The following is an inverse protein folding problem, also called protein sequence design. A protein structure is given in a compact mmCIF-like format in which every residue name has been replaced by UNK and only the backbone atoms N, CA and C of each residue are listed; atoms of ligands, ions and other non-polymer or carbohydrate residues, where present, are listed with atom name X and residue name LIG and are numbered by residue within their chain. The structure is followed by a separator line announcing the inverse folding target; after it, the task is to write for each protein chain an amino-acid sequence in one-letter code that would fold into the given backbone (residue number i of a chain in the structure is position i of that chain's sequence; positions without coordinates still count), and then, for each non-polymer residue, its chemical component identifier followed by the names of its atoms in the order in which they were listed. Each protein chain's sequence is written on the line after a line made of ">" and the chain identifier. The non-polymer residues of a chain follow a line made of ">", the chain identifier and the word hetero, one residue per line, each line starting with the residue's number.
data_IF_776365076442
#
_entry.id   IF_776365076442
#
_cell.length_a   1.000
_cell.length_b   1.000
_cell.length_c   1.000
_cell.angle_alpha   90.00
_cell.angle_beta   90.00
_cell.angle_gamma   90.00
#
_symmetry.space_group_name_H-M   'P 1'
#
loop_
_entity.id
_entity.type
_entity.pdbx_description
1 polymer ?
#
# COMPACT_ATOMS: atom_id res chain seq x y z
N UNK A 1 -1.28 -23.70 -14.67
CA UNK A 1 -1.99 -23.35 -13.35
C UNK A 1 -1.05 -23.45 -12.21
N UNK A 2 -0.74 -23.28 -11.12
CA UNK A 2 -0.30 -24.11 -10.10
C UNK A 2 -1.36 -24.83 -9.29
N UNK A 3 -1.39 -25.77 -8.88
CA UNK A 3 -2.30 -26.54 -8.14
C UNK A 3 -2.90 -25.97 -6.82
N UNK A 4 -3.71 -25.71 -6.75
CA UNK A 4 -4.20 -24.93 -5.24
C UNK A 4 -4.25 -25.73 -4.04
N UNK A 5 -2.95 -24.90 -3.44
CA UNK A 5 -2.72 -25.08 -2.05
C UNK A 5 -1.25 -25.28 -1.92
N UNK A 6 -0.15 -24.97 -3.12
CA UNK A 6 0.76 -24.80 -2.58
C UNK A 6 1.62 -23.15 -2.85
N UNK A 7 2.77 -23.30 -2.13
CA UNK A 7 3.60 -21.62 -1.74
C UNK A 7 4.21 -21.69 -3.28
N UNK A 8 3.99 -20.28 -3.52
CA UNK A 8 4.21 -19.34 -4.88
C UNK A 8 5.24 -19.36 -4.86
N UNK A 9 6.20 -19.00 -5.74
CA UNK A 9 7.87 -18.49 -6.12
C UNK A 9 7.71 -16.72 -5.79
N UNK A 10 8.03 -16.43 -4.72
CA UNK A 10 8.15 -15.30 -4.46
C UNK A 10 9.53 -14.45 -5.11
N UNK A 11 9.40 -13.02 -5.75
CA UNK A 11 10.78 -12.50 -5.82
C UNK A 11 10.81 -11.14 -5.27
N UNK A 12 12.13 -10.30 -4.60
CA UNK A 12 12.41 -9.61 -3.82
C UNK A 12 13.73 -9.00 -4.54
N UNK A 13 13.60 -7.91 -5.20
CA UNK A 13 14.92 -7.70 -6.40
C UNK A 13 15.59 -8.99 -6.95
N UNK A 14 16.42 -8.43 -7.34
CA UNK A 14 17.21 -9.87 -8.39
C UNK A 14 18.00 -10.64 -7.68
N UNK A 15 17.60 -10.52 -6.28
CA UNK A 15 19.07 -11.68 -5.45
C UNK A 15 17.99 -12.39 -4.71
N UNK A 16 16.51 -12.49 -4.41
CA UNK A 16 16.21 -12.94 -3.27
C UNK A 16 14.68 -13.96 -4.24
N UNK A 17 14.68 -15.29 -4.55
CA UNK A 17 13.80 -15.98 -4.83
C UNK A 17 13.67 -16.91 -3.82
N UNK A 18 12.23 -17.07 -3.22
CA UNK A 18 12.07 -18.54 -2.52
C UNK A 18 10.68 -18.37 -2.52
N UNK A 19 10.57 -20.27 -2.34
CA UNK A 19 8.89 -20.15 -1.64
C UNK A 19 8.32 -19.41 -0.95
N UNK A 20 7.42 -18.96 -0.96
CA UNK A 20 6.74 -18.21 0.14
C UNK A 20 4.94 -17.68 -0.07
N UNK A 21 4.51 -17.74 1.29
CA UNK A 21 2.99 -17.06 1.12
C UNK A 21 3.48 -15.70 1.79
N UNK A 22 2.42 -14.88 1.18
CA UNK A 22 1.90 -13.15 1.13
C UNK A 22 0.68 -13.38 1.92
N UNK A 23 1.26 -12.36 2.85
CA UNK A 23 -0.45 -12.29 3.82
C UNK A 23 -0.85 -10.55 3.05
N UNK A 24 -2.13 -10.17 2.97
CA UNK A 24 -2.56 -8.93 2.36
C UNK A 24 -3.32 -8.70 3.88
N UNK A 25 -2.73 -7.66 4.40
CA UNK A 25 -3.46 -7.26 5.82
C UNK A 25 -3.52 -5.26 6.07
N UNK A 26 -4.95 -5.85 6.64
CA UNK A 26 -5.11 -4.54 7.30
C UNK A 26 -5.23 -4.32 8.56
N UNK A 27 -4.74 -2.54 9.19
CA UNK A 27 -4.70 -2.97 10.37
C UNK A 27 -5.44 -1.18 10.37
N UNK A 28 -5.87 -1.27 11.72
CA UNK A 28 -6.19 0.21 12.45
C UNK A 28 -5.35 0.95 12.34
N UNK A 29 -5.53 2.32 12.59
CA UNK A 29 -4.50 3.47 13.10
C UNK A 29 -3.37 3.31 14.57
N UNK A 30 -3.90 2.11 15.33
CA UNK A 30 -3.32 1.57 16.53
C UNK A 30 -2.91 0.45 16.17
N UNK A 31 -2.59 0.18 15.15
CA UNK A 31 -2.21 -1.09 14.94
C UNK A 31 -2.64 -2.36 15.31
N UNK A 32 -4.40 -2.99 15.43
CA UNK A 32 -4.55 -3.73 15.54
C UNK A 32 -5.12 -3.99 14.33
N UNK A 33 -5.43 -5.45 14.30
CA UNK A 33 -5.04 -6.04 12.99
C UNK A 33 -6.81 -6.46 12.69
N UNK A 34 -7.16 -6.15 11.33
CA UNK A 34 -8.59 -6.13 11.55
C UNK A 34 -9.08 -7.18 10.30
N UNK A 35 -8.45 -7.08 9.02
CA UNK A 35 -8.24 -7.97 7.95
C UNK A 35 -7.43 -8.95 7.49
N UNK A 36 -7.17 -10.03 7.19
CA UNK A 36 -6.44 -10.54 6.38
C UNK A 36 -6.71 -11.39 5.28
N UNK A 37 -5.96 -11.94 4.21
CA UNK A 37 -5.80 -12.88 3.43
C UNK A 37 -4.40 -13.39 3.09
N UNK A 38 -4.65 -14.38 3.02
CA UNK A 38 -3.14 -15.13 2.15
C UNK A 38 -3.26 -15.61 1.29
N UNK A 39 -2.15 -15.57 0.75
CA UNK A 39 -1.94 -15.79 -0.65
C UNK A 39 -0.81 -16.88 -1.40
N UNK A 40 -0.40 -17.26 -2.07
CA UNK A 40 1.12 -17.79 -2.53
C UNK A 40 1.68 -16.87 -2.93
N UNK A 41 3.01 -16.54 -2.76
CA UNK A 41 3.95 -15.52 -3.30
C UNK A 41 3.99 -14.96 -4.48
N UNK A 42 3.41 -15.88 -5.42
CA UNK A 42 3.45 -15.09 -6.49
C UNK A 42 2.19 -14.69 -6.94
N UNK A 43 1.25 -14.20 -6.19
CA UNK A 43 -0.08 -13.67 -6.20
C UNK A 43 0.28 -12.15 -6.09
N UNK A 44 -0.64 -11.23 -7.30
CA UNK A 44 0.37 -9.92 -7.05
C UNK A 44 -0.73 -9.16 -6.23
N UNK A 45 -0.17 -8.19 -5.63
CA UNK A 45 -1.26 -7.77 -4.29
C UNK A 45 -2.40 -7.30 -4.59
N UNK A 46 -2.48 -6.33 -6.19
CA UNK A 46 -4.07 -6.10 -6.54
C UNK A 46 -5.10 -7.28 -6.76
N UNK A 47 -4.41 -8.29 -6.56
CA UNK A 47 -5.69 -9.55 -6.86
C UNK A 47 -6.35 -10.13 -5.20
N UNK A 48 -5.52 -9.66 -4.62
CA UNK A 48 -5.94 -9.70 -3.04
C UNK A 48 -6.65 -8.63 -2.32
N UNK A 49 -6.44 -7.94 -3.26
CA UNK A 49 -7.51 -6.52 -2.96
C UNK A 49 -8.96 -6.75 -2.49
N UNK A 50 -9.51 -6.84 -3.10
CA UNK A 50 -10.80 -7.56 -3.26
C UNK A 50 -11.22 -8.19 -2.36
N UNK A 51 -11.26 -9.37 -2.23
CA UNK A 51 -11.62 -10.13 -1.01
C UNK A 51 -11.12 -9.29 0.14
N UNK A 52 -10.16 -8.93 0.43
CA UNK A 52 -9.60 -7.92 1.92
C UNK A 52 -10.79 -7.10 2.01
N UNK A 53 -10.73 -5.78 0.93
CA UNK A 53 -11.57 -4.96 0.86
C UNK A 53 -13.24 -5.00 0.90
N UNK A 54 -13.81 -6.31 0.51
CA UNK A 54 -15.05 -6.61 0.52
C UNK A 54 -15.00 -7.04 2.07
N UNK A 55 -14.19 -7.34 2.87
CA UNK A 55 -14.60 -7.98 4.56
C UNK A 55 -14.55 -6.86 5.16
N UNK A 56 -13.57 -5.82 4.86
CA UNK A 56 -13.18 -4.60 5.66
C UNK A 56 -14.22 -3.71 5.56
N UNK A 57 -15.22 -3.91 4.18
CA UNK A 57 -16.36 -2.98 4.50
C UNK A 57 -17.75 -3.27 4.99
N UNK A 58 -17.60 -4.36 4.85
CA UNK A 58 -18.96 -5.33 5.59
C UNK A 58 -18.83 -5.69 7.45
N UNK A 59 -17.58 -5.68 7.82
CA UNK A 59 -17.28 -5.43 9.10
C UNK A 59 -16.67 -4.66 9.99
N UNK A 60 -16.12 -3.51 9.24
CA UNK A 60 -15.90 -1.99 9.55
C UNK A 60 -16.32 -1.09 8.86
N UNK A 61 -17.61 -0.77 8.30
CA UNK A 61 -18.22 0.50 7.55
C UNK A 61 -17.91 1.74 7.60
N UNK A 62 -17.52 1.87 9.16
CA UNK A 62 -16.78 3.19 9.79
C UNK A 62 -15.95 4.05 9.09
N UNK A 63 -14.71 2.55 8.48
CA UNK A 63 -13.87 3.15 7.89
C UNK A 63 -13.72 4.23 6.61
N UNK A 64 -13.33 5.25 6.37
CA UNK A 64 -13.29 6.44 5.96
C UNK A 64 -12.33 6.72 4.87
N UNK A 65 -11.03 6.38 5.19
CA UNK A 65 -9.26 6.52 4.60
C UNK A 65 -9.04 4.99 4.71
N UNK A 66 -8.38 4.68 3.74
CA UNK A 66 -7.74 3.42 2.86
C UNK A 66 -6.38 3.89 2.75
N UNK A 67 -5.41 3.22 3.81
CA UNK A 67 -3.99 3.61 3.16
C UNK A 67 -3.46 2.18 2.54
N UNK A 68 -2.73 2.55 1.65
CA UNK A 68 -2.01 1.12 0.93
C UNK A 68 -0.98 1.55 0.31
N UNK A 69 -0.29 0.53 -0.04
CA UNK A 69 1.08 0.29 -0.92
C UNK A 69 1.32 1.02 -2.08
N UNK A 70 2.09 0.94 -3.14
CA UNK A 70 2.39 1.24 -4.35
C UNK A 70 2.25 -0.01 -5.35
N UNK A 71 1.84 -1.08 -4.38
CA UNK A 71 1.46 -2.55 -5.33
C UNK A 71 0.41 -2.09 -5.72
N UNK A 72 -0.54 -1.81 -4.21
CA UNK A 72 -2.18 -1.60 -4.78
C UNK A 72 -2.56 0.13 -5.39
N UNK A 73 -1.89 0.80 -6.25
CA UNK A 73 -2.10 1.86 -6.84
C UNK A 73 -2.35 0.85 -8.26
N UNK A 74 -3.53 1.13 -8.55
CA UNK A 74 -4.33 0.80 -9.76
C UNK A 74 -5.43 1.25 -10.17
N UNK A 75 -5.91 1.56 -11.11
CA UNK A 75 -6.46 2.34 -11.76
C UNK A 75 -8.05 1.47 -11.03
N UNK A 76 -7.82 0.47 -10.73
CA UNK A 76 -9.59 -0.49 -10.38
C UNK A 76 -9.62 0.08 -9.39
N UNK A 77 -8.70 -0.32 -8.23
CA UNK A 77 -8.45 -0.11 -6.87
C UNK A 77 -8.98 1.36 -6.47
N UNK A 78 -8.61 2.11 -6.87
CA UNK A 78 -8.55 3.30 -6.98
C UNK A 78 -10.25 3.54 -7.16
N UNK A 79 -11.23 3.08 -7.76
CA UNK A 79 -12.21 3.10 -8.51
C UNK A 79 -13.02 2.47 -7.19
N UNK A 80 -12.66 1.66 -6.92
CA UNK A 80 -13.29 0.23 -5.99
C UNK A 80 -13.17 1.52 -4.38
N UNK A 81 -12.03 2.08 -4.23
CA UNK A 81 -12.67 2.90 -2.77
C UNK A 81 -13.19 4.05 -2.94
N UNK A 82 -13.26 4.84 -4.02
CA UNK A 82 -13.75 5.73 -4.44
C UNK A 82 -15.36 5.60 -4.64
N UNK A 83 -15.74 4.62 -5.33
CA UNK A 83 -17.14 3.74 -5.63
C UNK A 83 -18.16 3.43 -3.69
N UNK A 84 -17.03 3.15 -3.46
CA UNK A 84 -17.62 3.00 -1.72
C UNK A 84 -17.48 4.03 -0.86
N UNK A 85 -17.98 5.58 -1.21
CA UNK A 85 -17.38 6.38 -0.37
C UNK A 85 -16.37 6.72 0.18
N UNK A 86 -15.12 5.78 0.07
CA UNK A 86 -13.74 5.37 0.66
C UNK A 86 -12.73 7.04 0.40
N UNK A 87 -11.95 7.01 1.07
CA UNK A 87 -10.70 7.79 0.51
C UNK A 87 -9.46 7.71 0.27
N UNK A 88 -8.78 7.03 -1.17
CA UNK A 88 -7.44 6.44 -0.82
C UNK A 88 -6.40 7.30 -0.62
N UNK A 89 -5.27 6.73 0.17
CA UNK A 89 -4.36 7.34 0.57
C UNK A 89 -2.89 6.47 0.08
N UNK A 90 -2.62 6.78 -1.51
CA UNK A 90 -1.58 6.28 -1.93
C UNK A 90 -0.67 6.74 -2.02
N UNK A 91 0.97 5.72 -2.07
CA UNK A 91 2.05 6.86 -2.67
C UNK A 91 2.36 7.22 -3.56
N UNK A 92 3.28 7.97 -3.89
CA UNK A 92 3.37 8.24 -5.37
C UNK A 92 4.26 7.17 -6.09
N UNK A 93 3.87 6.39 -7.11
CA UNK A 93 4.75 5.42 -8.23
C UNK A 93 5.42 6.35 -9.48
N UNK A 94 6.22 6.36 -9.20
CA UNK A 94 7.52 6.86 -10.05
C UNK A 94 6.69 6.22 -11.69
N UNK A 95 6.55 7.18 -12.16
CA UNK A 95 6.36 6.05 -13.94
C UNK A 95 7.58 5.66 -14.38
N UNK A 96 7.73 4.47 -15.15
CA UNK A 96 8.80 4.00 -15.85
C UNK A 96 9.29 4.49 -16.98
N UNK A 97 9.77 5.73 -17.05
CA UNK A 97 9.93 5.95 -18.22
C UNK A 97 11.96 5.68 -19.11
N UNK A 98 11.92 5.25 -20.25
CA UNK A 98 12.76 5.12 -20.91
C UNK A 98 13.54 5.81 -20.47
N UNK A 99 15.29 5.86 -20.60
CA UNK A 99 16.55 6.86 -20.06
C UNK A 99 16.28 7.51 -21.97
N UNK A 100 16.41 8.63 -21.75
CA UNK A 100 16.15 9.40 -23.04
C UNK A 100 15.16 9.93 -23.77
N UNK A 101 14.12 9.05 -23.43
CA UNK A 101 12.63 9.56 -23.68
C UNK A 101 11.92 10.47 -23.31
N UNK A 102 10.75 10.95 -23.64
CA UNK A 102 9.73 12.42 -22.88
C UNK A 102 9.21 11.44 -21.90
N UNK A 103 9.13 11.83 -21.19
CA UNK A 103 8.14 11.50 -19.85
C UNK A 103 6.54 11.67 -20.51
N UNK A 104 6.02 10.71 -19.87
CA UNK A 104 4.42 10.72 -20.05
C UNK A 104 3.48 12.04 -19.84
N UNK A 105 4.10 12.92 -18.32
CA UNK A 105 3.29 13.92 -18.20
C UNK A 105 3.71 14.95 -19.10
N UNK A 106 4.73 14.68 -19.92
CA UNK A 106 4.81 15.70 -21.15
C UNK A 106 3.89 15.54 -22.44
N UNK A 107 3.00 14.42 -22.25
CA UNK A 107 1.53 14.49 -22.82
C UNK A 107 0.28 14.88 -22.09
N UNK A 108 -0.66 16.03 -22.55
CA UNK A 108 -1.56 16.39 -21.86
C UNK A 108 -2.83 15.96 -22.53
N UNK A 109 -3.49 15.13 -21.59
CA UNK A 109 -4.70 14.72 -22.13
C UNK A 109 -5.65 15.82 -21.76
N UNK A 110 -6.55 16.05 -23.28
CA UNK A 110 -7.94 17.22 -23.39
C UNK A 110 -9.03 16.55 -23.22
N UNK A 111 -9.65 16.62 -22.32
CA UNK A 111 -10.60 15.57 -22.34
C UNK A 111 -12.48 16.32 -22.51
N UNK A 112 -12.06 17.47 -23.37
CA UNK A 112 -13.13 18.06 -24.06
C UNK A 112 -13.73 17.80 -25.73
N UNK A 113 -11.87 17.58 -26.36
CA UNK A 113 -11.70 16.25 -27.56
C UNK A 113 -11.54 15.08 -27.75
N UNK A 114 -11.47 14.55 -26.66
CA UNK A 114 -10.79 13.14 -25.98
C UNK A 114 -9.76 13.06 -26.47
N UNK A 115 -8.55 13.70 -27.03
CA UNK A 115 -7.39 13.65 -27.38
C UNK A 115 -6.35 13.67 -26.53
N UNK A 116 -5.04 13.79 -27.23
CA UNK A 116 -4.14 13.70 -26.36
C UNK A 116 -2.91 15.06 -27.32
N UNK A 117 -2.28 15.57 -26.31
CA UNK A 117 -1.58 16.88 -26.80
C UNK A 117 0.10 16.70 -26.55
N UNK A 118 0.50 16.06 -28.03
CA UNK A 118 2.12 15.96 -27.64
C UNK A 118 2.77 17.57 -27.30
N UNK A 119 4.45 17.27 -26.74
CA UNK A 119 5.04 18.43 -26.45
C UNK A 119 5.08 19.66 -27.61
N UNK A 120 4.90 19.17 -28.96
CA UNK A 120 5.39 20.10 -29.73
C UNK A 120 3.56 20.45 -30.13
N UNK A 121 2.69 20.20 -29.23
CA UNK A 121 1.17 20.82 -30.08
C UNK A 121 0.35 19.93 -30.81
N UNK A 122 1.17 18.91 -31.23
CA UNK A 122 0.19 17.68 -32.30
C UNK A 122 -0.55 16.65 -31.24
N UNK A 123 -1.72 16.67 -32.28
CA UNK A 123 -3.43 15.79 -31.57
C UNK A 123 -2.47 14.13 -31.80
N UNK A 124 -2.56 13.57 -30.64
CA UNK A 124 -2.98 12.14 -30.74
C UNK A 124 -4.41 12.14 -30.97
N UNK A 125 -4.81 11.71 -31.77
CA UNK A 125 -6.65 10.67 -31.70
C UNK A 125 -6.89 10.02 -31.09
N UNK A 126 -7.72 9.46 -30.48
CA UNK A 126 -8.08 7.94 -30.18
C UNK A 126 -8.36 7.22 -31.63
N UNK A 127 -7.76 5.81 -31.06
CA UNK A 127 -7.67 4.76 -32.29
C UNK A 127 -8.49 3.59 -31.39
N UNK A 128 -8.37 3.31 -30.51
CA UNK A 128 -8.68 1.64 -29.74
C UNK A 128 -8.74 1.55 -28.76
N UNK A 129 -9.58 0.83 -27.93
CA UNK A 129 -9.02 0.10 -26.51
C UNK A 129 -9.23 -0.76 -26.49
N UNK A 130 -7.98 -1.26 -25.90
CA UNK A 130 -7.26 -2.79 -25.88
C UNK A 130 -8.51 -3.30 -24.72
N UNK A 131 -8.06 -4.94 -24.32
CA UNK A 131 -8.75 -5.61 -23.73
C UNK A 131 -8.70 -5.28 -22.64
N UNK A 132 -7.25 -4.78 -21.75
CA UNK A 132 -6.99 -4.41 -20.45
C UNK A 132 -7.88 -2.73 -20.29
N UNK A 133 -8.30 -2.52 -20.99
CA UNK A 133 -9.23 -0.96 -20.72
C UNK A 133 -8.07 0.13 -21.11
N UNK A 134 -7.59 -0.10 -21.71
CA UNK A 134 -6.07 1.25 -21.85
C UNK A 134 -7.02 1.79 -23.09
N UNK A 135 -7.09 3.21 -23.60
CA UNK A 135 -7.22 4.00 -24.60
C UNK A 135 -5.97 4.23 -24.91
N UNK A 136 -6.06 3.90 -26.42
CA UNK A 136 -4.71 4.09 -27.30
C UNK A 136 -4.84 5.17 -28.48
N UNK A 137 -4.14 6.25 -27.90
CA UNK A 137 -4.29 7.47 -28.65
C UNK A 137 -3.23 7.77 -29.45
N UNK A 138 -3.12 7.87 -31.14
CA UNK A 138 -1.87 7.78 -32.12
C UNK A 138 -1.94 9.35 -32.55
N UNK A 139 -0.69 9.37 -33.23
CA UNK A 139 -0.46 10.44 -33.92
C UNK A 139 -0.20 10.01 -35.05
N UNK A 140 -0.42 10.95 -36.16
CA UNK A 140 0.00 10.92 -37.60
C UNK A 140 1.27 10.66 -38.04
N UNK A 141 1.38 9.54 -38.73
CA UNK A 141 3.29 9.37 -38.90
C UNK A 141 3.95 9.91 -39.45
N UNK A 142 3.12 11.22 -40.77
CA UNK A 142 3.51 12.22 -41.22
C UNK A 142 3.94 13.21 -40.94
N UNK A 143 3.52 13.48 -39.14
CA UNK A 143 3.42 14.56 -38.67
C UNK A 143 4.61 14.50 -38.08
N UNK A 144 4.99 13.08 -37.42
CA UNK A 144 6.04 12.84 -36.34
C UNK A 144 7.41 12.77 -37.31
N UNK A 145 7.35 12.49 -38.63
CA UNK A 145 8.53 12.52 -39.50
C UNK A 145 9.52 13.38 -39.34
N UNK A 146 9.29 14.74 -39.39
CA UNK A 146 10.08 15.71 -39.58
C UNK A 146 9.97 16.35 -37.88
N UNK A 147 9.53 16.26 -36.93
CA UNK A 147 9.19 16.22 -35.97
C UNK A 147 11.10 16.48 -34.57
N UNK A 148 11.44 17.39 -34.23
CA UNK A 148 13.06 18.27 -34.23
C UNK A 148 13.02 17.34 -32.74
N UNK A 149 11.97 16.76 -32.07
CA UNK A 149 12.01 16.12 -30.62
C UNK A 149 11.55 14.49 -31.01
N UNK A 150 11.46 13.64 -32.44
CA UNK A 150 10.99 12.47 -32.59
C UNK A 150 12.00 11.22 -32.01
N UNK A 151 13.49 11.46 -31.90
CA UNK A 151 14.23 10.49 -31.26
C UNK A 151 14.03 10.19 -29.72
N UNK A 152 13.50 11.51 -29.14
CA UNK A 152 13.21 11.14 -27.71
C UNK A 152 11.58 10.60 -27.93
N UNK A 153 11.14 10.91 -28.33
CA UNK A 153 9.84 10.47 -28.95
C UNK A 153 9.13 9.29 -28.87
N UNK A 154 9.33 8.89 -30.01
CA UNK A 154 8.89 7.77 -30.83
C UNK A 154 10.08 6.64 -31.79
N UNK A 155 10.38 5.57 -31.67
CA UNK A 155 11.58 4.62 -32.41
C UNK A 155 10.39 3.79 -33.42
N UNK A 156 9.45 4.06 -33.80
CA UNK A 156 8.03 3.62 -34.09
C UNK A 156 8.95 3.59 -35.63
N UNK A 157 9.04 2.14 -36.77
CA UNK A 157 9.49 2.58 -38.38
C UNK A 157 8.26 3.37 -39.38
N UNK A 158 6.97 4.03 -38.49
CA UNK A 158 5.86 4.56 -38.72
C UNK A 158 5.68 5.89 -38.84
N UNK A 159 7.30 5.99 -38.00
CA UNK A 159 7.05 7.46 -37.02
C UNK A 159 5.96 8.27 -36.25
N UNK A 160 5.03 6.81 -35.47
CA UNK A 160 3.42 6.90 -35.00
C UNK A 160 4.02 7.21 -33.67
N UNK A 161 3.43 8.17 -33.09
CA UNK A 161 3.34 7.99 -31.22
C UNK A 161 2.34 7.15 -31.09
N UNK A 162 2.31 5.95 -29.43
CA UNK A 162 1.03 5.86 -29.66
C UNK A 162 1.39 5.77 -27.75
N UNK A 163 0.12 7.13 -27.49
CA UNK A 163 0.10 6.72 -25.82
C UNK A 163 -1.30 6.43 -25.23
N UNK A 164 -1.21 5.45 -23.70
CA UNK A 164 -1.95 4.97 -23.51
C UNK A 164 -2.93 5.43 -22.24
N UNK A 165 -3.85 5.75 -22.17
CA UNK A 165 -4.52 6.21 -21.25
C UNK A 165 -5.71 5.30 -20.36
N UNK A 166 -5.66 5.02 -19.17
CA UNK A 166 -6.86 3.51 -18.66
C UNK A 166 -8.02 4.32 -18.59
N UNK A 167 -9.20 3.93 -18.99
CA UNK A 167 -10.90 4.24 -18.78
C UNK A 167 -10.90 4.63 -17.67
N UNK A 168 -10.61 4.18 -16.10
CA UNK A 168 -10.76 5.09 -15.08
C UNK A 168 -9.28 5.59 -14.48
N UNK A 169 -8.34 6.05 -15.67
CA UNK A 169 -7.45 7.13 -15.16
C UNK A 169 -7.67 8.03 -14.46
N UNK A 170 -9.17 8.78 -14.37
CA UNK A 170 -9.46 10.23 -13.29
C UNK A 170 -9.42 9.57 -11.99
N UNK A 171 -9.74 8.29 -11.75
CA UNK A 171 -9.65 7.98 -10.25
C UNK A 171 -7.98 7.73 -9.68
N UNK A 172 -7.09 7.41 -10.86
CA UNK A 172 -5.87 7.63 -10.18
C UNK A 172 -5.70 9.06 -9.68
N UNK A 173 -6.02 10.05 -11.10
CA UNK A 173 -5.41 11.47 -10.85
C UNK A 173 -6.32 12.07 -9.61
N UNK A 174 -7.57 11.59 -9.33
CA UNK A 174 -8.09 11.91 -7.86
C UNK A 174 -7.47 11.73 -6.75
N UNK A 175 -6.40 10.50 -6.83
CA UNK A 175 -5.80 10.06 -5.69
C UNK A 175 -4.54 10.41 -5.25
N UNK A 176 -3.75 10.89 -6.76
CA UNK A 176 -2.85 11.99 -6.53
C UNK A 176 -3.32 13.10 -6.01
N UNK A 177 -3.97 13.52 -6.16
CA UNK A 177 -4.48 15.11 -5.34
C UNK A 177 -4.93 14.70 -4.25
N UNK A 178 -5.38 13.86 -3.60
CA UNK A 178 -5.37 13.21 -2.28
C UNK A 178 -4.10 13.44 -1.49
N UNK A 179 -3.48 12.69 -2.43
CA UNK A 179 -2.18 12.37 -1.66
C UNK A 179 -0.88 13.73 -1.47
N UNK A 180 -1.40 14.68 -2.62
CA UNK A 180 -0.85 16.27 -2.19
C UNK A 180 -1.65 16.83 -1.00
N UNK A 181 -2.90 16.50 -1.05
CA UNK A 181 -3.57 17.03 0.44
C UNK A 181 -3.24 17.10 1.83
N UNK A 182 -3.46 17.93 3.16
CA UNK A 182 -2.74 17.41 3.79
C UNK A 182 -3.21 16.46 4.33
N UNK A 183 -4.43 16.04 4.57
CA UNK A 183 -5.16 14.73 4.79
C UNK A 183 -4.39 13.63 4.37
N UNK A 184 -3.91 13.48 2.98
CA UNK A 184 -3.39 12.08 2.60
C UNK A 184 -2.00 12.22 2.89
N UNK A 185 -0.94 13.47 3.08
CA UNK A 185 0.33 13.36 4.23
C UNK A 185 0.27 12.86 5.02
N UNK A 186 -0.67 13.49 6.18
CA UNK A 186 -0.96 13.28 7.28
C UNK A 186 -1.60 11.42 7.39
N UNK A 187 -2.46 10.98 6.91
CA UNK A 187 -2.40 9.69 6.61
C UNK A 187 -2.03 8.96 6.14
N UNK A 188 -0.98 8.71 5.40
CA UNK A 188 -0.04 7.96 4.36
C UNK A 188 1.65 7.92 5.45
N UNK A 189 1.39 8.83 6.34
CA UNK A 189 2.80 9.06 7.13
C UNK A 189 2.44 8.27 8.03
N UNK A 190 1.63 8.02 8.80
CA UNK A 190 1.00 6.99 10.24
C UNK A 190 1.52 5.64 9.63
N UNK A 191 1.62 5.14 8.10
CA UNK A 191 2.24 3.74 7.91
C UNK A 191 2.88 3.31 8.49
N UNK A 192 4.30 3.95 8.85
CA UNK A 192 5.16 3.99 9.20
C UNK A 192 5.41 2.99 10.87
N UNK A 193 3.95 3.70 11.56
CA UNK A 193 3.89 3.48 12.88
C UNK A 193 2.66 2.71 12.62
N UNK A 194 2.11 2.21 12.20
CA UNK A 194 1.32 1.49 12.03
C UNK A 194 1.27 -0.46 11.39
N UNK A 195 1.10 -0.33 9.92
CA UNK A 195 1.10 -1.75 9.37
C UNK A 195 2.63 -2.05 9.14
N UNK A 196 3.77 -1.31 9.24
CA UNK A 196 4.56 -1.78 8.63
C UNK A 196 5.58 -1.73 10.03
N UNK A 197 4.83 -1.66 11.69
CA UNK A 197 5.56 -2.00 12.76
C UNK A 197 4.58 -3.14 13.34
N UNK A 198 3.19 -3.20 12.82
CA UNK A 198 2.72 -4.65 12.74
C UNK A 198 3.29 -5.97 12.31
N UNK A 199 3.72 -5.61 10.38
CA UNK A 199 4.73 -6.37 10.50
C UNK A 199 5.74 -7.09 10.65
N UNK A 200 6.45 -5.82 11.56
CA UNK A 200 8.07 -5.85 12.11
C UNK A 200 7.71 -7.03 13.36
N UNK A 201 6.50 -6.71 14.24
CA UNK A 201 6.53 -7.32 15.11
C UNK A 201 5.97 -8.71 14.94
N UNK A 202 4.74 -8.96 13.86
CA UNK A 202 5.35 -9.99 13.68
C UNK A 202 6.15 -10.86 13.25
N UNK A 203 7.24 -10.75 12.43
CA UNK A 203 8.28 -11.29 11.75
C UNK A 203 9.52 -11.28 13.39
N UNK A 204 9.70 -10.36 14.12
CA UNK A 204 10.78 -10.17 15.16
C UNK A 204 9.90 -11.08 15.83
N UNK A 205 9.05 -11.00 17.15
CA UNK A 205 7.87 -11.06 18.02
C UNK A 205 7.30 -12.23 17.99
N UNK A 206 6.71 -12.33 17.14
CA UNK A 206 6.12 -13.50 16.69
C UNK A 206 6.23 -14.79 15.94
N UNK A 207 7.65 -14.89 15.60
CA UNK A 207 8.58 -16.00 14.79
C UNK A 207 7.45 -16.09 13.42
N UNK A 208 7.43 -15.47 12.64
CA UNK A 208 5.99 -15.24 11.50
C UNK A 208 7.23 -14.91 10.00
N UNK A 209 8.93 -14.94 10.56
CA UNK A 209 9.66 -14.93 9.26
C UNK A 209 9.67 -15.87 8.39
N UNK A 210 9.51 -17.27 9.06
CA UNK A 210 9.11 -18.26 8.54
C UNK A 210 8.15 -19.49 8.96
N UNK A 211 7.74 -20.44 7.93
CA UNK A 211 6.52 -21.10 8.60
C UNK A 211 6.98 -22.34 8.59
N UNK A 212 6.22 -23.14 9.86
CA UNK A 212 6.50 -24.66 9.79
C UNK A 212 5.60 -25.17 9.03
N UNK A 213 4.67 -24.15 8.61
CA UNK A 213 3.66 -25.08 8.04
C UNK A 213 3.66 -25.44 6.23
N UNK A 214 3.06 -26.66 5.81
CA UNK A 214 3.57 -26.29 3.86
C UNK A 214 1.67 -26.42 3.65
N UNK A 215 1.54 -25.97 2.65
CA UNK A 215 -0.24 -25.93 2.07
C UNK A 215 -0.93 -24.62 2.92
N UNK A 216 -2.13 -23.79 2.10
CA UNK A 216 -2.12 -22.48 2.44
C UNK A 216 -3.51 -22.73 3.15
N UNK A 217 -4.22 -23.90 3.48
CA UNK A 217 -4.57 -23.89 4.35
C UNK A 217 -4.65 -23.75 6.05
N UNK A 218 -3.38 -24.72 6.04
CA UNK A 218 -2.42 -24.71 7.05
C UNK A 218 -1.54 -22.95 7.34
N UNK A 219 -1.17 -22.47 6.29
CA UNK A 219 -0.41 -21.58 6.49
C UNK A 219 -1.46 -20.78 7.15
N UNK A 220 -2.74 -20.25 6.38
CA UNK A 220 -3.90 -19.32 7.17
C UNK A 220 -4.15 -19.22 7.81
N UNK A 221 -4.36 -20.66 8.97
CA UNK A 221 -5.21 -20.79 9.97
C UNK A 221 -3.69 -20.47 11.07
N UNK A 222 -2.82 -20.68 10.87
CA UNK A 222 -1.15 -20.24 11.55
C UNK A 222 -1.15 -18.52 11.53
N UNK A 223 -1.22 -18.23 10.35
CA UNK A 223 -1.06 -16.67 10.00
C UNK A 223 -2.46 -15.76 11.02
N UNK A 224 -3.71 -16.56 10.85
CA UNK A 224 -4.79 -16.09 11.83
C UNK A 224 -4.27 -16.20 13.08
N UNK A 225 -4.44 -16.97 13.84
CA UNK A 225 -3.65 -17.62 14.99
C UNK A 225 -2.95 -16.42 15.71
N UNK A 226 -1.41 -16.16 14.92
CA UNK A 226 -0.70 -15.58 15.35
C UNK A 226 -0.82 -13.77 15.21
N UNK A 227 -1.84 -13.50 14.69
CA UNK A 227 -2.42 -12.10 14.22
C UNK A 227 -3.78 -11.96 15.27
N UNK A 228 -4.36 -13.23 15.45
CA UNK A 228 -5.20 -13.07 17.06
C UNK A 228 -4.30 -12.94 18.66
N UNK A 229 -3.27 -13.53 18.16
CA UNK A 229 -2.53 -13.36 19.24
C UNK A 229 -1.61 -12.31 19.94
N UNK A 230 -1.44 -11.37 18.55
CA UNK A 230 -0.77 -10.10 18.31
C UNK A 230 -1.81 -9.16 19.02
N UNK A 231 -3.48 -9.49 18.54
CA UNK A 231 -4.24 -8.16 19.05
C UNK A 231 -4.84 -8.47 20.38
N UNK A 232 -4.51 -9.65 20.72
CA UNK A 232 -5.21 -9.63 22.28
C UNK A 232 -4.01 -9.25 23.06
N UNK A 233 -2.59 -9.66 22.63
CA UNK A 233 -1.61 -9.14 23.53
C UNK A 233 -1.53 -7.44 23.84
N UNK A 234 -1.68 -6.74 22.42
CA UNK A 234 -1.74 -5.49 22.37
C UNK A 234 -3.26 -4.93 23.31
N UNK A 235 -4.37 -5.60 23.42
CA UNK A 235 -5.08 -5.25 23.86
C UNK A 235 -5.22 -5.50 25.57
N UNK A 236 -4.44 -6.33 25.99
CA UNK A 236 -4.07 -6.79 27.40
C UNK A 236 -2.94 -5.39 27.86
N UNK A 237 -2.16 -5.15 26.71
CA UNK A 237 -1.03 -3.87 27.47
C UNK A 237 -1.74 -2.27 27.59
N UNK A 238 -2.93 -2.79 26.65
CA UNK A 238 -3.75 -1.02 26.53
C UNK A 238 -4.67 -0.83 27.60
N UNK A 239 -5.13 -2.28 28.03
CA UNK A 239 -5.73 -2.52 29.54
C UNK A 239 -4.99 -2.25 30.65
N UNK A 240 -3.96 -3.08 31.09
CA UNK A 240 -3.19 -2.91 32.12
C UNK A 240 -2.32 -1.33 31.85
N UNK A 241 -1.73 -0.94 30.72
CA UNK A 241 -0.98 0.10 31.07
C UNK A 241 -1.55 1.20 32.59
N UNK A 242 -2.63 1.71 32.41
CA UNK A 242 -2.99 2.74 33.67
C UNK A 242 -3.02 1.62 35.08
N UNK A 243 -3.02 0.66 35.28
CA UNK A 243 -2.28 -0.31 36.27
C UNK A 243 -1.32 0.01 36.76
N UNK A 244 -0.54 -0.42 35.74
CA UNK A 244 1.18 -0.55 35.92
C UNK A 244 1.77 1.05 36.40
N UNK A 245 1.15 2.17 35.19
CA UNK A 245 1.62 3.50 35.90
C UNK A 245 1.25 3.46 37.14
N UNK A 246 -0.03 3.53 37.29
CA UNK A 246 -0.43 3.56 38.98
C UNK A 246 0.09 2.80 40.02
N UNK A 247 0.94 1.49 40.00
CA UNK A 247 1.53 0.72 40.92
C UNK A 247 2.90 1.20 40.73
N UNK A 248 3.34 1.81 39.44
CA UNK A 248 5.15 2.40 39.62
C UNK A 248 4.42 3.85 40.55
N UNK A 249 3.81 4.71 39.99
CA UNK A 249 3.79 5.81 41.26
C UNK A 249 3.56 5.48 42.50
N UNK A 250 2.81 4.14 43.15
CA UNK A 250 2.68 4.00 44.48
C UNK A 250 3.99 3.88 44.87
N UNK A 251 4.72 2.68 44.24
CA UNK A 251 6.55 2.55 44.28
C UNK A 251 7.05 3.34 44.52
N UNK A 252 7.06 4.54 43.88
CA UNK A 252 7.86 5.60 44.12
C UNK A 252 7.57 5.90 44.90
N UNK A 253 6.61 6.73 45.81
CA UNK A 253 5.66 7.21 46.97
C UNK A 253 6.17 6.67 47.67
N UNK A 254 5.80 5.45 47.93
CA UNK A 254 6.52 4.02 48.81
C UNK A 254 8.42 4.54 48.73
N UNK A 255 8.61 4.63 48.24
CA UNK A 255 10.19 4.76 48.62
C UNK A 255 10.88 5.95 48.97
N UNK A 256 10.04 7.07 48.63
CA UNK A 256 10.23 8.76 49.00
C UNK A 256 10.24 8.51 50.37
N UNK A 257 8.64 8.17 50.81
CA UNK A 257 8.21 7.68 52.12
C UNK A 257 9.71 6.67 52.98
N UNK A 258 10.23 5.88 52.72
CA UNK A 258 11.57 5.12 53.06
C UNK A 258 12.48 6.05 53.74
N UNK A 259 13.08 6.71 52.37
CA UNK A 259 13.80 7.77 52.49
C UNK A 259 13.79 8.96 53.57
N UNK A 260 12.53 9.63 53.56
CA UNK A 260 12.34 10.48 54.71
C UNK A 260 12.57 9.73 56.56
N UNK A 261 11.49 8.72 56.41
CA UNK A 261 11.89 8.00 57.58
C UNK A 261 13.69 7.18 58.09
N UNK A 262 14.41 7.71 57.13
CA UNK A 262 15.78 6.92 57.26
C UNK A 262 16.25 8.20 57.75
N UNK A 263 16.31 9.26 57.69
CA UNK A 263 16.50 10.67 57.67
C UNK A 263 16.52 11.04 59.30
N UNK A 264 15.36 9.95 60.37
CA UNK A 264 15.18 10.60 61.45
C UNK A 264 15.65 9.80 62.80
N UNK A 265 16.41 8.57 62.11
CA UNK A 265 17.37 8.01 63.36
C UNK A 265 18.90 8.02 63.10
N UNK A 266 19.16 9.17 62.45
CA UNK A 266 20.51 9.91 63.01
C UNK A 266 20.78 10.74 64.16
N UNK A 267 20.63 10.29 65.66
CA UNK A 267 21.33 11.02 66.40
C UNK A 267 21.63 10.27 67.55
N UNK A 268 23.24 10.36 67.85
CA UNK A 268 23.15 9.51 69.60
C UNK A 268 24.81 8.53 69.33
N UNK A 269 25.64 9.90 69.61
CA UNK A 269 26.73 9.87 70.34
C UNK A 269 28.17 9.13 69.28
#
# INVERSE_FOLDING_TARGET
>A
MPRPGTSGMFHKGGHRKCFAYEAHTVCDRRGYILETEITPGNVHDSVAFDTVFERLKAHYPEVQVVTADAGYKTPWICKQIFDSGKIPSLPYKRPMTKKGNLPWYAYVYDEYYDCILCPQDKVLSYATTNREGYREYKSKGYICQSCPVRERCTQNRQYTKTVTRHIWQEYLERAEDIRHSPLGKATYALRSQTIERVFADAKEKHAMRYTPYRGLAAVTAWVKLKFAAMNLKKLALHKWRPFLLFYLHLLQEATLLRCNVASLTGCGC
#
